data_IF_677911411707
#
_entry.id   IF_677911411707
#
_cell.length_a   1.000
_cell.length_b   1.000
_cell.length_c   1.000
_cell.angle_alpha   90.00
_cell.angle_beta   90.00
_cell.angle_gamma   90.00
#
_symmetry.space_group_name_H-M   'P 1'
#
loop_
_entity.id
_entity.type
_entity.pdbx_description
1 polymer ?
#
# COMPACT_ATOMS: atom_id res chain seq x y z
N UNK A 1 -8.83 -19.08 12.85
CA UNK A 1 -8.91 -18.82 11.57
C UNK A 1 -6.93 -18.09 11.36
N UNK A 2 -6.68 -18.97 10.91
CA UNK A 2 -4.92 -17.95 10.90
C UNK A 2 -5.31 -17.24 9.79
N UNK A 3 -4.93 -16.07 9.85
CA UNK A 3 -4.78 -15.31 8.08
C UNK A 3 -3.05 -15.66 7.70
N UNK A 4 -3.86 -16.54 7.00
CA UNK A 4 -2.30 -16.95 5.67
C UNK A 4 -1.62 -15.02 5.61
N UNK A 5 -0.89 -15.22 5.90
CA UNK A 5 0.34 -14.05 5.79
C UNK A 5 1.03 -13.97 4.54
N UNK A 6 0.69 -15.05 3.75
CA UNK A 6 0.90 -15.04 1.79
C UNK A 6 0.03 -13.29 1.19
N UNK A 7 0.94 -12.81 0.91
CA UNK A 7 0.49 -11.46 -0.12
C UNK A 7 0.45 -11.98 -1.33
N UNK A 8 -1.27 -12.44 -1.85
CA UNK A 8 -1.59 -12.42 -2.99
C UNK A 8 -1.34 -11.66 -3.89
N UNK A 9 -0.39 -12.58 -5.05
CA UNK A 9 0.17 -11.89 -6.40
C UNK A 9 -0.62 -12.10 -7.55
N UNK A 10 -1.73 -11.57 -8.03
CA UNK A 10 -2.89 -11.71 -9.58
C UNK A 10 -2.08 -11.68 -10.38
N UNK A 11 -1.24 -10.95 -10.89
CA UNK A 11 -0.12 -11.24 -12.33
C UNK A 11 1.03 -10.91 -11.92
N UNK A 12 1.61 -12.62 -12.22
CA UNK A 12 2.76 -12.76 -11.98
C UNK A 12 3.61 -12.48 -12.75
N UNK A 13 4.37 -11.59 -13.19
CA UNK A 13 5.45 -11.05 -14.26
C UNK A 13 6.82 -10.88 -14.00
N UNK A 14 7.76 -11.67 -14.04
CA UNK A 14 9.03 -10.93 -13.95
C UNK A 14 9.73 -10.16 -14.95
N UNK A 15 9.98 -9.04 -15.10
CA UNK A 15 10.80 -8.10 -15.75
C UNK A 15 11.42 -8.97 -16.63
N UNK A 16 12.43 -9.75 -15.90
CA UNK A 16 13.42 -10.85 -17.18
C UNK A 16 12.53 -11.22 -18.14
N UNK A 17 11.36 -11.84 -18.29
CA UNK A 17 10.20 -12.56 -18.98
C UNK A 17 10.20 -11.33 -19.58
N UNK A 18 9.34 -10.84 -19.15
CA UNK A 18 8.58 -9.21 -19.99
C UNK A 18 10.04 -8.91 -21.08
N UNK A 19 11.29 -8.36 -20.40
CA UNK A 19 12.18 -7.82 -21.41
C UNK A 19 12.37 -8.85 -22.34
N UNK A 20 13.12 -10.53 -22.43
CA UNK A 20 12.98 -11.46 -22.97
C UNK A 20 12.43 -11.35 -24.32
N UNK A 21 10.94 -11.71 -24.01
CA UNK A 21 9.70 -11.49 -24.86
C UNK A 21 9.73 -10.48 -25.94
N UNK A 22 9.92 -9.14 -25.00
CA UNK A 22 9.84 -7.70 -25.65
C UNK A 22 10.99 -8.01 -26.94
N UNK A 23 11.78 -8.33 -26.84
CA UNK A 23 13.12 -8.01 -27.05
C UNK A 23 13.50 -9.34 -28.47
N UNK A 24 12.67 -10.28 -28.19
CA UNK A 24 12.95 -11.23 -29.11
C UNK A 24 11.26 -10.45 -30.78
N UNK A 25 10.54 -10.37 -29.92
CA UNK A 25 9.57 -9.47 -30.45
C UNK A 25 10.07 -8.34 -31.48
N UNK A 26 10.96 -7.42 -30.86
CA UNK A 26 11.51 -6.27 -31.78
C UNK A 26 12.46 -6.68 -32.89
N UNK A 27 13.42 -8.02 -32.40
CA UNK A 27 14.30 -8.62 -33.31
C UNK A 27 13.98 -8.76 -34.28
N UNK A 28 12.51 -9.72 -34.51
CA UNK A 28 11.78 -10.21 -35.34
C UNK A 28 11.29 -9.15 -36.35
N UNK A 29 11.02 -7.99 -35.70
CA UNK A 29 10.24 -7.10 -36.11
C UNK A 29 11.02 -6.38 -37.42
N UNK A 30 12.36 -5.98 -36.93
CA UNK A 30 13.71 -5.38 -37.30
C UNK A 30 14.23 -6.12 -38.26
N UNK A 31 14.10 -7.54 -37.98
CA UNK A 31 15.10 -8.68 -38.81
C UNK A 31 16.59 -8.79 -38.12
N UNK A 32 16.94 -7.94 -37.67
CA UNK A 32 18.26 -7.95 -37.14
C UNK A 32 18.04 -8.25 -35.44
N UNK A 33 19.45 -8.66 -34.86
CA UNK A 33 20.19 -8.36 -33.62
C UNK A 33 19.70 -7.50 -32.88
N UNK A 34 19.59 -7.07 -31.68
CA UNK A 34 19.43 -6.16 -31.15
C UNK A 34 20.95 -5.98 -30.42
N UNK A 35 21.40 -4.52 -30.55
CA UNK A 35 22.87 -4.39 -29.71
C UNK A 35 22.61 -3.81 -28.27
N UNK A 36 23.55 -3.53 -27.42
CA UNK A 36 23.04 -3.15 -26.23
C UNK A 36 23.36 -1.38 -26.72
N UNK A 37 23.85 -0.99 -27.06
CA UNK A 37 24.03 0.53 -27.27
C UNK A 37 23.20 1.29 -27.99
N UNK A 38 22.05 0.66 -28.94
CA UNK A 38 21.20 1.03 -29.92
C UNK A 38 20.05 1.65 -29.25
N UNK A 39 19.56 2.76 -29.85
CA UNK A 39 18.84 3.76 -29.39
C UNK A 39 17.63 2.63 -29.10
N UNK A 40 17.07 1.64 -29.66
CA UNK A 40 15.92 0.60 -29.90
C UNK A 40 16.34 0.01 -28.55
N UNK A 41 17.20 -0.35 -28.32
CA UNK A 41 17.18 -1.26 -26.57
C UNK A 41 16.81 0.09 -25.62
N UNK A 42 17.18 1.38 -25.81
CA UNK A 42 16.82 2.22 -24.81
C UNK A 42 15.36 2.53 -24.45
N UNK A 43 14.73 2.55 -26.27
CA UNK A 43 13.32 2.48 -25.44
C UNK A 43 12.58 1.38 -25.47
N UNK A 44 13.16 0.29 -25.63
CA UNK A 44 13.18 -1.16 -25.32
C UNK A 44 13.37 -0.88 -23.90
N UNK A 45 14.15 -0.82 -22.81
CA UNK A 45 13.83 -1.32 -21.68
C UNK A 45 13.11 0.13 -20.92
N UNK A 46 12.81 1.46 -21.46
CA UNK A 46 12.10 2.12 -20.63
C UNK A 46 10.59 1.66 -21.07
N UNK A 47 10.41 0.79 -22.13
CA UNK A 47 8.83 0.29 -21.81
C UNK A 47 9.25 -1.23 -21.45
N UNK A 48 9.59 -2.36 -21.15
CA UNK A 48 10.00 -2.85 -20.18
C UNK A 48 9.58 -2.43 -18.53
N UNK A 49 10.40 -1.27 -18.09
CA UNK A 49 10.13 -0.79 -17.03
C UNK A 49 9.05 -0.42 -16.95
N UNK A 50 8.37 0.48 -17.74
CA UNK A 50 6.62 1.00 -17.83
C UNK A 50 5.87 0.19 -17.69
N UNK A 51 5.99 -1.36 -18.26
CA UNK A 51 5.16 -2.02 -18.18
C UNK A 51 5.20 -2.78 -16.85
N UNK A 52 6.64 -3.23 -15.73
CA UNK A 52 6.59 -3.23 -14.78
C UNK A 52 6.05 -2.79 -13.41
N UNK A 53 6.15 -1.31 -14.16
CA UNK A 53 5.17 -0.27 -13.06
C UNK A 53 3.88 -0.43 -13.07
N UNK A 54 3.47 -1.54 -13.98
CA UNK A 54 2.08 -1.05 -14.40
C UNK A 54 1.47 -2.08 -13.90
N UNK A 55 2.29 -3.56 -14.04
CA UNK A 55 1.84 -4.74 -13.11
C UNK A 55 2.14 -4.34 -11.85
N UNK A 56 2.72 -3.67 -11.35
CA UNK A 56 2.94 -3.48 -9.60
C UNK A 56 1.89 -2.78 -9.48
N UNK A 57 1.45 -2.06 -9.77
CA UNK A 57 0.17 -0.90 -9.70
C UNK A 57 -1.07 -1.59 -9.52
N UNK A 58 -1.10 -2.71 -10.37
CA UNK A 58 -2.46 -3.13 -10.75
C UNK A 58 -2.27 -4.53 -9.45
N UNK A 59 -1.22 -4.83 -9.52
CA UNK A 59 -1.16 -5.86 -7.94
C UNK A 59 -1.55 -5.22 -6.65
N UNK A 60 -1.17 -3.83 -6.46
CA UNK A 60 -1.53 -3.44 -5.43
C UNK A 60 -2.91 -2.80 -5.40
N UNK A 61 -3.59 -2.51 -6.66
CA UNK A 61 -4.83 -2.04 -6.15
C UNK A 61 -5.80 -3.27 -6.26
N UNK A 62 -5.54 -4.77 -6.88
CA UNK A 62 -5.76 -5.63 -6.58
C UNK A 62 -6.16 -6.09 -5.35
N UNK A 63 -5.03 -5.60 -4.46
CA UNK A 63 -4.76 -6.24 -3.42
C UNK A 63 -5.73 -5.35 -1.57
N UNK A 64 -6.12 -3.83 -2.54
CA UNK A 64 -7.06 -3.17 -1.67
C UNK A 64 -8.78 -3.58 -1.97
N UNK A 65 -8.74 -4.64 -2.91
CA UNK A 65 -9.99 -5.03 -2.69
C UNK A 65 -10.19 -5.94 -1.95
N UNK A 66 -9.39 -6.56 -1.56
CA UNK A 66 -9.08 -7.40 -0.26
C UNK A 66 -9.46 -6.72 1.10
N UNK A 67 -10.33 -6.86 2.21
CA UNK A 67 -10.24 -6.48 3.34
C UNK A 67 -9.14 -6.82 3.92
N UNK A 68 -8.61 -7.71 4.02
CA UNK A 68 -7.39 -7.99 4.84
C UNK A 68 -6.50 -7.03 4.37
N UNK A 69 -6.49 -6.51 3.66
CA UNK A 69 -4.92 -6.08 2.78
C UNK A 69 -5.77 -4.36 2.53
N UNK A 70 -6.59 -4.11 2.63
CA UNK A 70 -7.36 -2.66 2.14
C UNK A 70 -7.03 -1.59 3.39
N UNK A 71 -6.79 -0.83 3.12
CA UNK A 71 -6.47 1.01 3.53
C UNK A 71 -7.76 1.63 3.41
N UNK A 72 -7.63 2.77 4.90
CA UNK A 72 -8.71 3.82 4.14
C UNK A 72 -8.43 4.79 3.16
N UNK A 73 -9.12 4.93 2.46
CA UNK A 73 -10.72 4.86 1.95
C UNK A 73 -11.39 4.04 1.40
N UNK A 74 -10.56 2.97 1.01
CA UNK A 74 -11.10 1.65 0.24
C UNK A 74 -12.14 0.80 0.98
N UNK A 75 -11.23 0.42 2.60
CA UNK A 75 -12.05 -0.25 3.42
C UNK A 75 -12.68 0.34 3.95
N UNK A 76 -13.17 1.28 3.71
CA UNK A 76 -14.75 2.09 4.50
C UNK A 76 -15.32 1.84 3.44
N UNK A 77 -15.46 1.76 2.26
CA UNK A 77 -15.97 1.29 1.41
C UNK A 77 -16.58 0.08 1.22
N UNK A 78 -15.17 -1.04 1.59
CA UNK A 78 -15.99 -1.99 1.65
C UNK A 78 -16.73 -2.59 3.03
N UNK A 79 -16.12 -2.55 4.17
CA UNK A 79 -17.36 -1.90 5.46
C UNK A 79 -18.58 -1.41 4.91
N UNK A 80 -18.64 -0.47 4.13
CA UNK A 80 -20.11 0.04 4.35
C UNK A 80 -20.64 -1.09 3.75
N UNK A 81 -20.25 -1.88 2.30
CA UNK A 81 -21.42 -2.88 1.49
C UNK A 81 -21.81 -3.88 2.82
N UNK A 82 -21.55 -4.16 4.17
CA UNK A 82 -21.90 -5.01 5.18
C UNK A 82 -22.52 -3.93 6.13
N UNK A 83 -22.83 -2.81 5.94
CA UNK A 83 -23.84 -1.97 6.67
C UNK A 83 -22.62 -1.46 8.16
N UNK A 84 -21.45 -1.81 8.17
CA UNK A 84 -20.58 -1.63 8.98
C UNK A 84 -20.06 0.11 8.58
N UNK A 85 -19.91 0.96 9.90
CA UNK A 85 -19.32 2.04 9.55
C UNK A 85 -18.39 2.42 10.85
N UNK A 86 -17.58 3.08 9.99
CA UNK A 86 -16.35 3.38 10.99
C UNK A 86 -16.64 4.39 11.85
N UNK A 87 -15.90 4.17 13.12
CA UNK A 87 -16.26 4.98 14.20
C UNK A 87 -15.61 5.97 14.34
N UNK A 88 -16.19 6.80 14.85
CA UNK A 88 -15.73 8.57 14.92
C UNK A 88 -14.68 8.73 15.94
N UNK A 89 -13.66 9.40 15.43
CA UNK A 89 -12.98 10.09 15.99
C UNK A 89 -13.31 10.41 17.34
N UNK A 90 -12.33 9.86 18.66
CA UNK A 90 -12.74 10.26 20.25
C UNK A 90 -11.45 10.40 20.46
N UNK A 91 -11.96 11.44 21.51
CA UNK A 91 -10.95 12.00 22.32
C UNK A 91 -10.15 11.16 23.56
N UNK A 92 -8.41 10.79 23.60
CA UNK A 92 -8.30 10.16 24.70
C UNK A 92 -8.56 10.85 26.21
N UNK A 93 -9.41 9.73 26.93
CA UNK A 93 -9.40 10.16 28.52
C UNK A 93 -8.80 9.15 29.07
N UNK A 94 -8.04 10.08 30.28
CA UNK A 94 -6.70 8.99 31.46
C UNK A 94 -7.63 9.53 32.72
N UNK A 95 -7.42 8.94 33.64
CA UNK A 95 -7.54 9.05 35.34
C UNK A 95 -6.22 9.32 35.98
N UNK A 96 -6.24 10.48 36.49
CA UNK A 96 -5.39 11.24 36.87
C UNK A 96 -5.50 10.98 38.38
N UNK A 97 -4.25 10.97 38.71
CA UNK A 97 -4.02 10.79 40.79
C UNK A 97 -3.55 11.59 41.29
N UNK A 98 -3.79 12.98 41.75
CA UNK A 98 -3.05 13.79 42.24
C UNK A 98 -2.64 13.49 43.74
N UNK A 99 -1.65 13.58 44.40
CA UNK A 99 -1.33 12.97 45.44
C UNK A 99 -0.22 14.39 46.36
N UNK A 100 -1.11 14.94 47.24
CA UNK A 100 -1.37 16.07 48.02
C UNK A 100 0.49 15.50 49.43
N UNK A 101 1.03 15.77 49.37
CA UNK A 101 1.95 16.26 50.72
C UNK A 101 1.16 16.14 51.85
N UNK A 102 1.72 15.82 52.87
CA UNK A 102 0.85 15.48 54.20
C UNK A 102 0.70 17.16 54.89
N UNK A 103 -0.09 17.75 55.02
CA UNK A 103 -0.46 19.37 56.15
C UNK A 103 -0.76 20.53 55.03
N UNK A 104 -0.98 19.70 53.64
CA UNK A 104 -1.87 20.88 52.79
C UNK A 104 -3.24 20.88 53.15
N UNK A 105 -3.97 21.89 53.15
CA UNK A 105 -5.46 22.19 52.94
C UNK A 105 -6.23 21.59 51.78
N UNK A 106 -7.54 22.09 51.88
CA UNK A 106 -8.56 21.56 50.32
C UNK A 106 -7.73 21.85 49.09
N UNK A 107 -7.45 21.55 48.26
CA UNK A 107 -6.87 22.19 46.60
C UNK A 107 -7.85 22.03 45.71
N UNK A 108 -8.32 23.33 45.17
CA UNK A 108 -9.07 23.23 44.34
C UNK A 108 -8.36 22.91 42.81
N UNK A 109 -8.70 21.86 42.12
CA UNK A 109 -8.08 21.70 40.45
C UNK A 109 -9.09 22.64 39.91
N UNK A 110 -8.65 23.75 39.32
CA UNK A 110 -10.04 24.36 38.09
C UNK A 110 -9.84 23.24 36.97
N UNK A 111 -11.46 23.57 36.32
CA UNK A 111 -11.43 22.78 35.09
C UNK A 111 -10.49 23.15 33.56
N UNK A 112 -9.93 22.37 32.90
CA UNK A 112 -8.95 23.00 32.46
C UNK A 112 -7.53 23.37 32.14
N UNK A 113 -7.02 22.33 33.89
CA UNK A 113 -5.67 22.23 34.03
C UNK A 113 -5.19 21.13 33.23
N UNK A 114 -4.23 21.79 32.24
CA UNK A 114 -3.26 21.17 31.70
C UNK A 114 -1.94 20.27 32.40
#
# INVERSE_FOLDING_TARGET
MAIDNNIPTFVERDPAVIMAESKAKLEELLGRELQPAQVEQLILNFVVFRETLLVNRFNAGMRQMLYQFSTAPILDYIAGLVAVERLPAASAGCTVRFTLVAGHGSVLIPEGTR
#
